data_IF_986148963858
#
_entry.id   IF_986148963858
#
_cell.length_a   1.000
_cell.length_b   1.000
_cell.length_c   1.000
_cell.angle_alpha   90.00
_cell.angle_beta   90.00
_cell.angle_gamma   90.00
#
_symmetry.space_group_name_H-M   'P 1'
#
loop_
_entity.id
_entity.type
_entity.pdbx_description
1 polymer ?
#
# COMPACT_ATOMS: atom_id res chain seq x y z
N UNK A 1 -41.08 16.00 7.30
CA UNK A 1 -40.51 16.15 8.98
C UNK A 1 -39.78 14.97 8.99
N UNK A 2 -38.18 15.37 9.19
CA UNK A 2 -37.00 14.69 8.53
C UNK A 2 -37.55 13.41 9.20
N UNK A 3 -37.30 11.89 8.93
CA UNK A 3 -37.30 10.87 9.94
C UNK A 3 -35.49 10.82 10.33
N UNK A 4 -35.34 10.76 11.43
CA UNK A 4 -34.22 10.40 12.27
C UNK A 4 -33.54 9.04 11.92
N UNK A 5 -32.33 9.09 11.30
CA UNK A 5 -31.68 8.29 11.24
C UNK A 5 -30.34 7.90 12.43
N UNK A 6 -30.36 6.50 12.33
CA UNK A 6 -29.12 6.30 13.56
C UNK A 6 -27.70 5.60 12.99
N UNK A 7 -26.68 5.53 13.44
CA UNK A 7 -25.64 4.71 12.66
C UNK A 7 -25.81 3.52 12.92
N UNK A 8 -24.84 2.39 12.30
CA UNK A 8 -25.26 0.57 12.81
C UNK A 8 -24.22 0.52 14.52
N UNK A 9 -23.46 1.50 14.65
CA UNK A 9 -22.49 1.25 15.64
C UNK A 9 -23.39 1.92 16.72
N UNK A 10 -23.96 2.85 16.51
CA UNK A 10 -25.28 3.39 17.41
C UNK A 10 -25.66 2.45 18.38
N UNK A 11 -26.84 1.57 16.82
CA UNK A 11 -27.77 0.26 17.66
C UNK A 11 -26.96 -0.93 17.87
N UNK A 12 -25.80 -0.90 17.81
CA UNK A 12 -25.11 -2.59 17.92
C UNK A 12 -24.25 -2.09 19.48
N UNK A 13 -24.29 -1.04 19.93
CA UNK A 13 -24.21 -0.67 21.16
C UNK A 13 -25.00 -0.49 22.46
N UNK A 14 -26.38 -0.11 21.63
CA UNK A 14 -27.53 0.03 22.53
C UNK A 14 -28.07 -1.54 22.55
N UNK A 15 -27.65 -2.50 21.83
CA UNK A 15 -28.04 -3.70 21.85
C UNK A 15 -27.20 -4.71 22.68
N UNK A 16 -26.01 -4.50 22.23
CA UNK A 16 -24.74 -4.68 23.94
C UNK A 16 -25.04 -4.64 24.86
N UNK A 17 -25.26 -3.15 25.28
CA UNK A 17 -25.47 -2.34 26.78
C UNK A 17 -26.82 -3.12 26.70
N UNK A 18 -28.23 -3.73 26.48
CA UNK A 18 -29.07 -4.47 26.54
C UNK A 18 -28.82 -6.39 27.07
N UNK A 19 -27.78 -6.42 26.56
CA UNK A 19 -27.50 -7.89 26.39
C UNK A 19 -26.00 -7.57 28.44
N UNK A 20 -25.47 -6.68 28.04
CA UNK A 20 -24.59 -6.51 29.11
C UNK A 20 -25.10 -6.03 30.65
N UNK A 21 -26.01 -5.10 30.69
CA UNK A 21 -26.39 -4.17 32.12
C UNK A 21 -27.74 -4.91 32.40
N UNK A 22 -28.47 -5.44 31.42
CA UNK A 22 -30.11 -5.99 31.35
C UNK A 22 -29.85 -8.04 31.36
N UNK A 23 -28.60 -8.08 31.03
CA UNK A 23 -28.50 -9.79 31.17
C UNK A 23 -29.72 -10.52 30.04
N UNK A 24 -30.24 -9.55 29.19
CA UNK A 24 -31.19 -10.31 28.10
C UNK A 24 -30.36 -11.18 27.08
N UNK A 25 -31.32 -12.15 26.76
CA UNK A 25 -31.11 -12.87 25.67
C UNK A 25 -30.91 -12.10 24.45
N UNK A 26 -29.70 -12.00 23.37
CA UNK A 26 -29.39 -11.54 22.43
C UNK A 26 -30.69 -11.08 21.37
N UNK A 27 -31.54 -12.12 21.13
CA UNK A 27 -32.76 -11.96 19.88
C UNK A 27 -33.67 -11.12 20.72
N UNK A 28 -33.55 -11.21 22.35
CA UNK A 28 -34.44 -10.16 22.82
C UNK A 28 -34.10 -8.76 23.03
N UNK A 29 -33.05 -8.80 23.03
CA UNK A 29 -31.96 -6.90 23.15
C UNK A 29 -32.16 -6.62 22.08
N UNK A 30 -32.30 -7.53 21.04
CA UNK A 30 -32.93 -6.86 19.53
C UNK A 30 -33.86 -5.91 19.41
N UNK A 31 -34.98 -7.04 19.65
CA UNK A 31 -36.22 -6.66 19.76
C UNK A 31 -36.47 -5.24 20.68
N UNK A 32 -35.68 -5.19 21.72
CA UNK A 32 -35.80 -4.35 22.48
C UNK A 32 -35.31 -2.58 21.89
N UNK A 33 -34.19 -3.04 21.74
CA UNK A 33 -33.38 -2.02 20.82
C UNK A 33 -34.46 -1.33 19.52
N UNK A 34 -34.65 -2.23 18.69
CA UNK A 34 -35.63 -1.65 17.89
C UNK A 34 -37.03 -0.98 18.15
N UNK A 35 -37.79 -1.96 19.50
CA UNK A 35 -38.95 -0.70 19.70
C UNK A 35 -38.52 0.47 20.69
N UNK A 36 -37.05 0.44 20.82
CA UNK A 36 -37.11 2.04 21.38
C UNK A 36 -36.24 2.76 20.96
N UNK A 37 -35.83 2.48 19.60
CA UNK A 37 -35.54 3.56 18.46
C UNK A 37 -37.17 3.81 17.73
N UNK A 38 -38.26 2.73 17.42
CA UNK A 38 -39.11 3.12 16.69
C UNK A 38 -39.98 4.02 17.57
N UNK A 39 -39.95 3.57 19.04
CA UNK A 39 -40.53 4.74 19.53
C UNK A 39 -40.12 6.22 19.65
N UNK A 40 -38.73 6.77 19.05
CA UNK A 40 -38.80 7.77 19.41
C UNK A 40 -38.69 8.50 17.89
N UNK A 41 -38.94 7.52 17.05
CA UNK A 41 -39.69 8.14 15.33
C UNK A 41 -38.49 8.30 14.58
N UNK A 42 -37.18 6.81 15.23
CA UNK A 42 -35.98 6.42 14.39
C UNK A 42 -36.30 5.43 13.04
N UNK A 43 -36.34 6.03 11.79
CA UNK A 43 -36.06 5.37 10.85
C UNK A 43 -35.04 4.15 10.67
N UNK A 44 -35.28 2.97 10.95
CA UNK A 44 -34.52 2.26 11.06
C UNK A 44 -34.06 1.05 9.74
N UNK A 45 -34.23 1.46 8.54
CA UNK A 45 -34.54 0.88 7.32
C UNK A 45 -33.21 0.48 7.05
N UNK A 46 -32.34 1.01 6.97
CA UNK A 46 -30.58 0.86 6.78
C UNK A 46 -29.83 0.01 8.37
N UNK A 47 -30.64 -0.41 8.70
CA UNK A 47 -29.92 -1.07 10.31
C UNK A 47 -29.95 -2.73 10.12
N UNK A 48 -28.98 -3.32 10.25
CA UNK A 48 -28.86 -5.08 10.40
C UNK A 48 -29.60 -5.15 11.76
N UNK A 49 -30.30 -5.71 11.55
CA UNK A 49 -31.11 -6.56 12.81
C UNK A 49 -30.82 -8.03 13.38
N UNK A 50 -29.94 -8.55 12.38
CA UNK A 50 -29.46 -9.88 12.89
C UNK A 50 -28.80 -10.10 14.12
N UNK A 51 -29.04 -11.11 15.06
CA UNK A 51 -28.28 -11.55 16.10
C UNK A 51 -27.30 -12.44 16.27
N UNK A 52 -26.10 -12.30 16.64
CA UNK A 52 -24.56 -13.32 16.59
C UNK A 52 -24.73 -13.81 17.61
N UNK A 53 -24.35 -15.25 17.26
CA UNK A 53 -23.78 -16.43 18.30
C UNK A 53 -22.92 -15.96 19.15
N UNK A 54 -22.97 -16.01 20.42
CA UNK A 54 -22.15 -15.76 21.43
C UNK A 54 -22.03 -17.05 21.86
N UNK A 55 -20.12 -16.73 21.74
CA UNK A 55 -19.10 -18.01 22.22
C UNK A 55 -18.78 -17.47 23.15
N UNK A 56 -19.18 -19.21 24.14
CA UNK A 56 -18.28 -18.93 25.31
C UNK A 56 -16.68 -19.22 25.44
N UNK A 57 -16.45 -18.13 25.55
CA UNK A 57 -14.87 -17.80 25.75
C UNK A 57 -15.17 -15.99 25.69
N UNK A 58 -14.61 -15.50 27.23
CA UNK A 58 -14.54 -13.93 27.53
C UNK A 58 -13.77 -13.24 26.84
N UNK A 59 -13.14 -13.71 25.61
CA UNK A 59 -12.33 -13.02 24.93
C UNK A 59 -13.42 -12.40 23.55
N UNK A 60 -13.57 -10.82 23.27
CA UNK A 60 -14.09 -10.61 21.88
C UNK A 60 -13.46 -11.57 20.67
N UNK A 61 -14.13 -12.42 19.74
CA UNK A 61 -13.84 -12.75 18.79
C UNK A 61 -14.23 -11.82 17.44
N UNK A 62 -12.93 -11.53 17.23
CA UNK A 62 -13.01 -10.49 16.34
C UNK A 62 -13.14 -11.39 14.96
N UNK A 63 -14.18 -12.39 14.56
CA UNK A 63 -14.33 -13.15 13.29
C UNK A 63 -13.85 -14.23 12.61
N UNK A 64 -14.34 -14.93 12.75
CA UNK A 64 -14.10 -16.13 11.54
C UNK A 64 -14.97 -15.79 10.61
N UNK A 65 -15.22 -14.66 9.82
CA UNK A 65 -16.16 -14.64 8.61
C UNK A 65 -15.53 -15.85 7.40
N UNK A 66 -15.46 -16.83 7.52
CA UNK A 66 -15.44 -17.35 6.15
C UNK A 66 -16.65 -18.04 5.60
N UNK A 67 -17.00 -17.10 4.71
CA UNK A 67 -17.65 -18.17 3.84
C UNK A 67 -19.63 -17.34 3.27
N UNK A 68 -19.94 -16.27 3.57
CA UNK A 68 -21.12 -15.73 3.37
C UNK A 68 -20.91 -14.32 3.11
N UNK A 69 -20.73 -13.91 2.18
CA UNK A 69 -20.32 -12.41 1.87
C UNK A 69 -19.37 -11.94 0.86
N UNK A 70 -18.76 -13.52 -0.33
CA UNK A 70 -18.53 -13.01 -1.40
C UNK A 70 -19.06 -12.15 -2.46
N UNK A 71 -19.86 -11.16 -2.46
CA UNK A 71 -19.97 -9.79 -3.10
C UNK A 71 -19.56 -8.90 -2.70
N UNK A 72 -18.20 -8.75 -1.93
CA UNK A 72 -17.22 -7.82 -2.75
C UNK A 72 -16.62 -7.53 -4.01
N UNK A 73 -17.48 -6.66 -4.78
CA UNK A 73 -17.27 -6.72 -6.13
C UNK A 73 -15.96 -7.15 -6.28
N UNK A 74 -15.88 -8.24 -7.47
CA UNK A 74 -14.38 -8.41 -7.79
C UNK A 74 -13.84 -7.60 -8.53
N UNK A 75 -13.16 -6.97 -8.11
CA UNK A 75 -12.45 -5.68 -9.08
C UNK A 75 -11.89 -6.42 -9.99
N UNK A 76 -12.29 -5.95 -11.86
CA UNK A 76 -11.74 -6.40 -12.70
C UNK A 76 -9.88 -6.29 -13.02
N UNK A 77 -9.69 -6.21 -13.24
CA UNK A 77 -7.89 -6.14 -13.45
C UNK A 77 -8.11 -4.74 -13.90
N UNK A 78 -8.91 -4.18 -15.04
CA UNK A 78 -9.10 -2.83 -15.37
C UNK A 78 -9.40 -1.95 -14.38
N UNK A 79 -9.87 -2.45 -13.35
CA UNK A 79 -10.28 -1.32 -12.23
C UNK A 79 -9.04 -1.36 -11.51
N UNK A 80 -8.62 -2.48 -10.98
CA UNK A 80 -7.31 -2.58 -10.06
C UNK A 80 -6.36 -1.65 -11.03
N UNK A 81 -6.24 -1.35 -12.18
CA UNK A 81 -5.27 -1.06 -13.26
C UNK A 81 -5.77 0.41 -13.06
N UNK A 82 -6.69 0.79 -13.22
CA UNK A 82 -7.80 2.32 -13.00
C UNK A 82 -7.33 2.89 -11.50
N UNK A 83 -7.21 2.29 -10.17
CA UNK A 83 -6.78 2.28 -8.79
C UNK A 83 -5.24 2.75 -9.03
N UNK A 84 -4.66 1.99 -9.95
CA UNK A 84 -2.89 2.21 -10.14
C UNK A 84 -2.53 3.26 -10.59
N UNK A 85 -3.21 3.62 -11.56
CA UNK A 85 -2.95 4.57 -12.42
C UNK A 85 -3.28 5.42 -11.81
N UNK A 86 -4.06 6.41 -11.24
CA UNK A 86 -4.46 7.22 -10.11
C UNK A 86 -3.16 7.57 -9.22
N UNK A 87 -2.97 6.48 -8.39
CA UNK A 87 -1.58 6.79 -7.91
C UNK A 87 -0.26 6.95 -8.36
N UNK A 88 -0.23 6.28 -9.59
CA UNK A 88 1.14 6.67 -10.32
C UNK A 88 1.56 8.05 -10.98
N UNK A 89 0.28 8.70 -11.22
CA UNK A 89 0.57 10.34 -11.20
C UNK A 89 0.66 11.20 -10.56
N UNK A 90 -0.09 10.84 -9.61
CA UNK A 90 0.46 10.99 -7.78
C UNK A 90 2.16 11.20 -7.32
N UNK A 91 2.18 10.32 -7.31
CA UNK A 91 4.24 9.40 -7.01
C UNK A 91 4.86 10.53 -7.73
N UNK A 92 4.20 10.49 -8.83
CA UNK A 92 5.80 11.57 -10.00
C UNK A 92 5.60 13.52 -9.54
N UNK A 93 4.18 14.22 -9.30
CA UNK A 93 4.22 15.16 -8.42
C UNK A 93 4.78 15.36 -7.35
N UNK A 94 4.70 14.36 -6.36
CA UNK A 94 5.15 14.69 -5.11
C UNK A 94 7.10 15.28 -4.79
N UNK A 95 7.58 15.26 -5.92
CA UNK A 95 9.10 15.44 -5.88
C UNK A 95 9.33 16.85 -5.96
N UNK A 96 8.28 18.05 -5.73
CA UNK A 96 8.56 19.32 -6.62
C UNK A 96 7.56 20.09 -5.82
N UNK A 97 8.02 20.07 -4.52
CA UNK A 97 6.77 21.62 -3.86
C UNK A 97 8.21 21.75 -2.47
N UNK A 98 8.95 22.87 -3.27
CA UNK A 98 9.77 23.51 -2.44
C UNK A 98 9.60 24.99 -3.21
N UNK A 99 8.67 26.03 -2.40
CA UNK A 99 8.64 27.00 -2.81
C UNK A 99 7.73 27.47 -3.77
N UNK A 100 6.42 27.91 -4.10
CA UNK A 100 5.97 29.25 -4.11
C UNK A 100 5.11 29.82 -3.37
N UNK A 101 5.73 31.14 -3.23
CA UNK A 101 4.61 32.40 -2.51
C UNK A 101 3.72 33.28 -2.91
N UNK A 102 2.31 33.40 -2.54
CA UNK A 102 1.43 33.63 -2.54
C UNK A 102 2.12 35.18 -3.35
N UNK A 103 1.86 35.49 -4.20
CA UNK A 103 1.28 36.97 -4.96
C UNK A 103 0.40 37.01 -6.16
N UNK A 104 -0.36 37.44 -5.78
CA UNK A 104 -1.71 38.01 -6.81
C UNK A 104 -1.25 38.65 -8.59
N UNK A 105 -2.95 38.08 -8.88
CA UNK A 105 -3.04 39.14 -9.97
C UNK A 105 -1.78 38.47 -11.50
N UNK A 106 -2.07 37.27 -12.30
CA UNK A 106 -1.50 37.29 -13.58
C UNK A 106 -0.75 36.24 -14.06
N UNK A 107 -0.88 35.08 -14.61
CA UNK A 107 -0.56 34.25 -15.65
C UNK A 107 0.52 35.26 -16.39
N UNK A 108 1.61 34.43 -16.31
CA UNK A 108 3.16 34.93 -17.11
C UNK A 108 3.41 33.38 -17.15
N UNK A 109 3.64 33.23 -18.68
CA UNK A 109 3.93 31.85 -19.15
C UNK A 109 6.02 32.32 -19.16
N UNK A 110 6.71 31.63 -18.47
CA UNK A 110 8.05 31.64 -18.84
C UNK A 110 8.36 30.78 -19.61
N UNK A 111 8.94 31.11 -20.83
CA UNK A 111 9.34 29.86 -22.03
C UNK A 111 10.47 29.70 -21.68
N UNK A 112 10.64 28.27 -21.29
CA UNK A 112 12.23 28.02 -22.18
C UNK A 112 12.42 27.05 -23.01
N UNK A 113 13.08 27.75 -24.00
CA UNK A 113 13.13 26.34 -25.02
C UNK A 113 13.86 24.80 -24.52
N UNK A 114 13.37 23.96 -25.33
CA UNK A 114 14.40 22.94 -25.37
C UNK A 114 15.09 22.70 -26.94
N UNK A 115 16.29 23.08 -27.08
CA UNK A 115 17.78 22.76 -27.89
C UNK A 115 17.27 21.40 -28.44
N UNK A 116 17.18 20.97 -29.83
CA UNK A 116 17.38 19.99 -30.25
C UNK A 116 16.17 19.38 -31.24
N UNK A 117 16.17 20.11 -32.56
CA UNK A 117 14.92 19.86 -33.43
C UNK A 117 15.64 18.55 -34.51
N UNK A 118 14.40 17.57 -34.87
CA UNK A 118 14.03 17.28 -36.23
C UNK A 118 12.80 17.10 -36.55
N UNK A 119 12.13 16.82 -37.77
CA UNK A 119 11.23 17.45 -38.12
C UNK A 119 9.59 16.39 -37.95
N UNK A 120 9.09 16.40 -37.73
CA UNK A 120 7.17 15.49 -37.83
C UNK A 120 6.90 15.48 -39.19
N UNK A 121 6.97 14.17 -39.53
CA UNK A 121 6.76 13.66 -40.86
C UNK A 121 4.96 13.52 -40.45
N UNK A 122 4.00 13.51 -41.51
CA UNK A 122 2.83 13.71 -41.74
C UNK A 122 2.25 12.13 -42.26
N UNK A 123 1.19 11.47 -41.53
CA UNK A 123 0.69 10.09 -41.44
C UNK A 123 -0.96 10.18 -42.08
N UNK A 124 -1.05 9.41 -43.07
CA UNK A 124 -2.17 9.79 -43.81
C UNK A 124 -3.90 9.14 -42.81
N UNK A 125 -4.48 10.04 -43.72
CA UNK A 125 -6.60 10.02 -42.66
C UNK A 125 -6.71 9.16 -43.20
N UNK A 126 -6.62 7.71 -43.49
CA UNK A 126 -7.25 6.79 -44.48
C UNK A 126 -7.61 5.50 -43.65
N UNK A 127 -7.17 5.46 -42.03
CA UNK A 127 -7.33 4.14 -41.66
C UNK A 127 -8.27 4.47 -40.39
N UNK A 128 -9.38 5.56 -40.63
CA UNK A 128 -10.68 5.67 -39.89
C UNK A 128 -11.90 5.33 -40.57
N UNK A 129 -11.74 3.83 -40.13
CA UNK A 129 -12.98 3.09 -40.62
C UNK A 129 -13.96 3.24 -39.36
N UNK A 130 -15.34 3.52 -39.13
CA UNK A 130 -15.79 3.85 -38.58
C UNK A 130 -16.53 3.00 -37.55
N UNK A 131 -16.40 2.83 -36.28
CA UNK A 131 -16.71 2.34 -35.17
C UNK A 131 -17.35 3.20 -33.90
N UNK A 132 -18.21 3.23 -32.90
CA UNK A 132 -19.48 3.89 -32.11
C UNK A 132 -18.26 4.56 -31.12
N UNK A 133 -18.65 6.20 -31.18
CA UNK A 133 -17.76 7.19 -30.67
C UNK A 133 -17.24 6.89 -29.33
N UNK A 134 -15.69 6.92 -29.23
CA UNK A 134 -14.88 7.15 -27.59
C UNK A 134 -14.23 5.72 -27.14
N UNK A 135 -13.46 5.22 -27.72
CA UNK A 135 -12.22 4.48 -27.54
C UNK A 135 -11.09 4.55 -28.75
N UNK A 136 -10.15 4.75 -27.92
CA UNK A 136 -8.62 4.55 -28.82
C UNK A 136 -8.61 2.67 -28.86
N UNK A 137 -7.82 2.32 -29.94
CA UNK A 137 -8.05 0.90 -29.84
C UNK A 137 -6.82 0.36 -28.85
N UNK A 138 -7.14 -0.15 -28.52
CA UNK A 138 -5.79 -1.25 -27.53
C UNK A 138 -5.14 -2.10 -28.22
N UNK A 139 -3.81 -1.13 -28.38
CA UNK A 139 -2.63 -1.59 -28.84
C UNK A 139 -1.69 -2.83 -27.52
N UNK A 140 -1.43 -3.33 -27.69
CA UNK A 140 -0.57 -4.45 -26.70
C UNK A 140 0.88 -3.84 -27.14
N UNK A 141 1.07 -2.90 -26.13
CA UNK A 141 2.63 -2.84 -26.39
C UNK A 141 3.68 -3.25 -24.87
N UNK A 142 4.25 -4.25 -25.23
CA UNK A 142 5.29 -4.41 -24.32
C UNK A 142 6.44 -3.54 -24.44
N UNK A 143 6.82 -3.41 -23.16
CA UNK A 143 8.54 -2.99 -23.19
C UNK A 143 8.71 -1.12 -23.10
N UNK A 144 9.28 -0.81 -21.93
CA UNK A 144 10.25 0.23 -22.15
C UNK A 144 10.01 1.53 -23.52
N UNK A 145 9.53 3.31 -22.86
CA UNK A 145 10.47 3.92 -23.12
C UNK A 145 9.59 5.26 -22.18
N UNK A 146 10.22 6.04 -21.83
CA UNK A 146 10.15 7.19 -21.42
C UNK A 146 9.06 8.17 -22.19
N UNK A 147 7.84 8.59 -21.13
CA UNK A 147 7.03 9.15 -21.94
C UNK A 147 6.90 10.65 -20.99
N UNK A 148 7.05 11.54 -21.81
CA UNK A 148 6.92 13.33 -21.31
C UNK A 148 5.50 13.52 -21.13
N UNK A 149 5.62 14.53 -20.48
CA UNK A 149 4.46 15.04 -19.68
C UNK A 149 2.99 15.35 -20.91
N UNK A 150 1.94 14.95 -20.84
CA UNK A 150 0.49 15.65 -21.18
C UNK A 150 -0.13 15.73 -20.27
N UNK A 151 -0.48 17.17 -20.20
CA UNK A 151 -1.67 17.47 -19.22
C UNK A 151 -2.64 16.90 -19.76
N UNK A 152 -3.57 15.83 -18.47
CA UNK A 152 -4.98 15.50 -18.09
C UNK A 152 -5.75 17.12 -17.59
N UNK A 153 -6.60 17.37 -18.62
CA UNK A 153 -7.27 18.54 -18.29
C UNK A 153 -8.83 17.75 -17.32
N UNK A 154 -9.37 18.33 -17.02
CA UNK A 154 -10.19 17.92 -15.83
C UNK A 154 -11.69 17.29 -16.30
N UNK A 155 -11.36 16.97 -17.74
CA UNK A 155 -12.61 16.45 -18.39
C UNK A 155 -12.39 14.83 -18.74
N UNK A 156 -12.04 14.31 -18.35
CA UNK A 156 -11.81 12.71 -18.07
C UNK A 156 -12.15 12.10 -16.51
N UNK A 157 -12.88 12.62 -16.32
CA UNK A 157 -13.40 11.82 -15.28
C UNK A 157 -14.99 11.40 -16.03
N UNK A 158 -15.16 10.76 -16.63
CA UNK A 158 -16.29 9.59 -16.80
C UNK A 158 -17.96 9.95 -16.11
N UNK A 159 -18.88 10.44 -15.99
CA UNK A 159 -20.12 10.29 -15.32
C UNK A 159 -20.70 9.16 -14.93
N UNK A 160 -19.49 8.04 -14.95
CA UNK A 160 -20.25 6.55 -14.31
C UNK A 160 -19.72 6.63 -12.86
N UNK A 161 -18.55 7.03 -12.39
CA UNK A 161 -17.96 7.20 -11.28
C UNK A 161 -18.56 8.13 -10.29
N UNK A 162 -20.04 8.14 -10.33
CA UNK A 162 -20.86 9.06 -9.87
C UNK A 162 -21.42 8.57 -8.13
N UNK A 163 -20.68 7.29 -7.87
CA UNK A 163 -20.11 6.55 -6.64
C UNK A 163 -18.80 6.23 -6.30
N UNK A 164 -17.76 7.28 -6.33
CA UNK A 164 -16.64 6.86 -6.10
C UNK A 164 -16.66 6.43 -4.16
N UNK A 165 -16.95 5.37 -4.41
CA UNK A 165 -16.60 4.46 -2.39
C UNK A 165 -15.99 5.43 -1.92
N UNK A 166 -15.87 6.25 -0.74
CA UNK A 166 -14.65 6.85 -0.51
C UNK A 166 -13.57 6.12 -0.42
N UNK A 167 -12.02 6.20 -0.42
CA UNK A 167 -11.32 5.66 -0.48
C UNK A 167 -10.98 4.77 1.16
N UNK A 168 -11.78 5.24 2.19
CA UNK A 168 -11.97 4.30 3.10
C UNK A 168 -12.59 3.59 3.41
N UNK A 169 -14.17 3.27 2.62
CA UNK A 169 -14.89 2.45 2.06
C UNK A 169 -13.72 0.77 0.94
N UNK A 170 -13.38 1.78 -0.08
CA UNK A 170 -12.43 0.47 -0.34
C UNK A 170 -11.50 -0.04 0.21
N UNK A 171 -10.81 0.39 1.38
CA UNK A 171 -9.86 0.32 2.20
C UNK A 171 -10.26 -1.07 3.22
N UNK A 172 -11.50 -0.66 3.52
CA UNK A 172 -12.32 -1.47 4.21
C UNK A 172 -12.55 -2.62 4.01
N UNK A 173 -13.05 -2.62 2.20
CA UNK A 173 -14.15 -3.94 1.87
C UNK A 173 -12.89 -4.62 1.21
N UNK A 174 -11.21 -4.09 1.70
CA UNK A 174 -10.21 -4.86 0.89
C UNK A 174 -10.12 -5.89 -0.24
N UNK A 175 -10.83 -5.17 -1.88
CA UNK A 175 -11.26 -6.09 -2.45
C UNK A 175 -9.53 -6.25 -3.27
N UNK A 176 -8.46 -5.68 -2.98
CA UNK A 176 -7.22 -6.07 -3.24
C UNK A 176 -6.71 -7.23 -3.18
N UNK A 177 -6.77 -6.97 -1.07
CA UNK A 177 -6.46 -8.51 -0.22
C UNK A 177 -7.05 -9.60 -0.44
N UNK A 178 -8.43 -9.72 -0.59
CA UNK A 178 -9.24 -10.62 -1.71
C UNK A 178 -8.64 -10.98 -2.90
N UNK A 179 -7.86 -10.21 -3.74
CA UNK A 179 -7.36 -10.76 -5.07
C UNK A 179 -6.32 -11.45 -4.81
N UNK A 180 -5.64 -11.04 -3.97
CA UNK A 180 -4.38 -11.49 -3.69
C UNK A 180 -4.48 -13.13 -3.12
N UNK A 181 -5.20 -13.59 -2.17
CA UNK A 181 -5.28 -14.19 -2.09
C UNK A 181 -6.52 -15.33 -2.75
N UNK A 182 -7.32 -14.94 -3.53
CA UNK A 182 -8.24 -15.54 -4.65
C UNK A 182 -7.51 -15.53 -5.83
N UNK A 183 -6.47 -15.03 -6.37
CA UNK A 183 -5.72 -15.35 -7.64
C UNK A 183 -4.20 -15.51 -7.60
N UNK A 184 -4.30 -16.33 -6.87
CA UNK A 184 -2.55 -16.74 -6.42
C UNK A 184 -2.12 -17.48 -7.14
N UNK A 185 -2.37 -17.98 -8.00
CA UNK A 185 -1.89 -18.24 -9.25
C UNK A 185 -1.84 -17.22 -10.22
N UNK A 186 -1.37 -15.98 -9.99
CA UNK A 186 -2.10 -15.24 -11.30
C UNK A 186 -1.04 -13.84 -11.12
N UNK A 187 0.48 -14.15 -11.94
CA UNK A 187 1.34 -13.07 -11.51
C UNK A 187 0.44 -11.73 -11.51
N UNK A 188 0.17 -11.78 -12.87
CA UNK A 188 -0.03 -9.99 -13.28
C UNK A 188 -1.22 -9.34 -11.90
N UNK A 189 -1.91 -10.39 -11.81
CA UNK A 189 -2.91 -9.98 -11.01
C UNK A 189 -2.36 -9.65 -9.45
N UNK A 190 -1.72 -10.32 -9.03
CA UNK A 190 -1.25 -10.24 -7.56
C UNK A 190 -0.76 -8.83 -7.08
N UNK A 191 0.81 -8.79 -8.41
CA UNK A 191 1.07 -7.54 -8.68
C UNK A 191 0.31 -6.21 -8.81
N UNK A 192 -0.21 -6.40 -9.28
CA UNK A 192 -1.24 -5.03 -9.88
C UNK A 192 -2.28 -5.02 -8.46
N UNK A 193 -2.78 -5.78 -7.82
CA UNK A 193 -3.59 -5.99 -6.36
C UNK A 193 -2.19 -5.62 -5.20
N UNK A 194 -1.15 -6.22 -4.95
CA UNK A 194 -0.33 -5.90 -4.17
C UNK A 194 0.34 -4.09 -4.84
N UNK A 195 -0.07 -4.02 -5.54
CA UNK A 195 0.01 -1.83 -5.90
C UNK A 195 -1.00 -1.49 -5.86
N UNK A 196 -1.89 -1.67 -6.13
CA UNK A 196 -3.37 -1.07 -5.71
C UNK A 196 -3.51 -1.17 -4.50
N UNK A 197 -3.17 -1.92 -3.44
CA UNK A 197 -2.85 -1.99 -1.95
C UNK A 197 -1.91 -0.86 -1.49
N UNK A 198 -0.87 -0.80 -1.71
CA UNK A 198 -0.10 0.20 -1.53
C UNK A 198 -0.28 2.04 -1.73
N UNK A 199 -1.12 1.93 -2.90
CA UNK A 199 -1.47 2.83 -3.40
C UNK A 199 -3.08 3.33 -1.93
N UNK A 200 -3.62 2.65 -1.54
CA UNK A 200 -4.45 3.16 -0.95
C UNK A 200 -4.12 3.03 0.38
N UNK A 201 -2.73 3.34 0.60
CA UNK A 201 -2.09 3.88 1.66
C UNK A 201 -1.30 4.88 1.83
N UNK A 202 -1.88 5.80 0.77
CA UNK A 202 -0.61 7.33 0.10
C UNK A 202 -2.19 8.13 0.66
N UNK A 203 -1.32 9.45 1.36
CA UNK A 203 -2.53 10.33 2.06
C UNK A 203 -3.23 10.76 0.66
N UNK A 204 -4.99 10.63 0.30
CA UNK A 204 -5.61 11.13 -0.42
C UNK A 204 -5.92 12.76 -0.43
N UNK A 205 -5.83 13.40 0.35
CA UNK A 205 -6.15 15.10 0.78
C UNK A 205 -4.94 16.20 1.53
N UNK A 206 -4.13 15.77 0.20
CA UNK A 206 -2.97 16.92 1.06
C UNK A 206 -3.56 18.56 1.79
N UNK A 207 -4.57 18.69 2.06
CA UNK A 207 -5.37 20.17 2.18
C UNK A 207 -5.85 19.82 3.85
N UNK A 208 -5.49 18.62 4.00
CA UNK A 208 -5.62 18.30 5.57
C UNK A 208 -3.88 17.88 6.31
N UNK A 209 -4.45 18.87 7.89
CA UNK A 209 -2.86 18.82 8.55
C UNK A 209 -2.45 17.46 8.47
N UNK A 210 -3.48 16.29 8.86
CA UNK A 210 -2.89 15.02 8.94
C UNK A 210 -3.74 14.04 7.96
N UNK A 211 -3.05 13.56 7.04
CA UNK A 211 -3.35 12.29 6.17
C UNK A 211 -4.02 10.65 7.00
N UNK A 212 -4.90 10.17 6.49
CA UNK A 212 -4.84 8.71 6.69
C UNK A 212 -4.73 7.61 6.26
N UNK A 213 -2.79 7.59 5.75
CA UNK A 213 -2.22 6.96 5.33
C UNK A 213 -1.82 5.85 6.68
N UNK A 214 -1.61 6.24 8.20
CA UNK A 214 -1.67 5.49 9.03
C UNK A 214 -2.33 4.22 9.59
N UNK A 215 -3.65 5.11 9.45
CA UNK A 215 -4.97 4.38 9.38
C UNK A 215 -5.66 3.34 8.46
N UNK A 216 -5.19 3.58 7.53
CA UNK A 216 -5.38 2.73 6.01
C UNK A 216 -4.64 1.75 6.16
N UNK A 217 -3.35 1.83 6.51
CA UNK A 217 -2.42 0.64 6.87
C UNK A 217 -2.52 -0.32 7.86
N UNK A 218 -3.12 0.31 9.29
CA UNK A 218 -4.11 -0.70 10.12
C UNK A 218 -4.99 -1.04 9.80
N UNK A 219 -5.54 -0.60 9.15
CA UNK A 219 -7.26 -1.51 8.80
C UNK A 219 -6.71 -2.49 7.55
N UNK A 220 -6.19 -2.48 6.78
CA UNK A 220 -5.31 -3.55 5.96
C UNK A 220 -4.89 -4.33 6.75
N UNK A 221 -3.93 -4.32 7.79
CA UNK A 221 -3.26 -5.03 8.36
C UNK A 221 -4.21 -6.14 8.99
N UNK A 222 -5.26 -5.15 10.74
CA UNK A 222 -5.85 -5.58 11.23
C UNK A 222 -7.01 -6.28 10.85
N UNK A 223 -7.78 -5.47 9.99
CA UNK A 223 -9.08 -6.48 9.73
C UNK A 223 -9.12 -7.57 8.53
N UNK A 224 -8.25 -7.35 7.54
CA UNK A 224 -7.72 -8.09 6.76
C UNK A 224 -6.31 -9.07 6.28
N UNK A 225 -5.51 -8.99 7.31
CA UNK A 225 -4.53 -10.00 7.65
C UNK A 225 -3.65 -9.57 6.54
N UNK A 226 -3.04 -8.71 6.46
CA UNK A 226 -2.82 -8.25 4.92
C UNK A 226 -1.36 -8.29 4.68
N UNK A 227 -1.01 -8.64 5.96
CA UNK A 227 0.75 -9.09 6.31
C UNK A 227 0.73 -10.29 5.65
N UNK A 228 0.06 -11.38 6.30
CA UNK A 228 -0.03 -12.73 6.40
C UNK A 228 -0.44 -13.26 4.66
N UNK A 229 -1.20 -12.26 4.11
CA UNK A 229 -1.77 -12.38 2.54
C UNK A 229 -0.54 -12.64 1.61
N UNK A 230 0.28 -11.17 1.85
CA UNK A 230 1.48 -10.69 1.16
C UNK A 230 2.81 -11.77 1.40
N UNK A 231 2.59 -12.23 2.90
CA UNK A 231 3.77 -13.14 2.69
C UNK A 231 3.97 -14.22 1.85
N UNK A 232 2.40 -15.02 2.33
CA UNK A 232 2.05 -16.16 1.68
C UNK A 232 1.88 -16.12 0.24
N UNK A 233 1.85 -15.07 -0.33
CA UNK A 233 1.96 -14.52 -1.95
C UNK A 233 3.20 -14.66 -2.63
N UNK A 234 4.17 -13.95 -1.62
CA UNK A 234 5.71 -13.87 -1.95
C UNK A 234 6.37 -15.40 -1.79
N UNK A 235 5.74 -15.78 -0.99
CA UNK A 235 6.68 -17.28 -0.85
C UNK A 235 5.79 -18.17 -2.19
N UNK A 236 4.81 -18.02 -2.61
CA UNK A 236 4.08 -18.38 -4.27
C UNK A 236 4.53 -18.00 -4.99
N UNK A 237 5.14 -16.86 -4.83
CA UNK A 237 5.92 -16.50 -6.38
C UNK A 237 7.35 -16.10 -6.27
N UNK A 238 8.15 -17.28 -5.94
CA UNK A 238 9.52 -17.06 -5.67
C UNK A 238 10.40 -16.89 -7.07
N UNK A 239 9.75 -17.37 -8.00
CA UNK A 239 10.50 -17.30 -9.67
C UNK A 239 10.36 -15.52 -10.32
N UNK A 240 9.30 -15.03 -9.44
CA UNK A 240 9.14 -13.69 -10.08
C UNK A 240 9.55 -12.47 -9.50
N UNK A 241 10.46 -12.05 -10.11
CA UNK A 241 11.07 -10.66 -9.12
C UNK A 241 9.98 -9.40 -9.66
N UNK A 242 9.43 -9.44 -10.74
CA UNK A 242 8.57 -8.30 -10.81
C UNK A 242 7.34 -8.54 -9.96
N UNK A 243 6.60 -9.25 -9.68
CA UNK A 243 5.86 -9.87 -8.42
C UNK A 243 6.38 -9.19 -7.07
N UNK A 244 7.67 -10.14 -6.61
CA UNK A 244 7.97 -10.21 -5.25
C UNK A 244 8.57 -8.84 -5.08
N UNK A 245 9.09 -7.50 -6.19
CA UNK A 245 9.42 -6.41 -5.85
C UNK A 245 8.09 -5.74 -5.20
N UNK A 246 6.73 -6.27 -6.05
CA UNK A 246 6.26 -5.03 -5.54
C UNK A 246 5.63 -5.77 -4.26
N UNK A 247 5.64 -6.88 -4.07
CA UNK A 247 5.20 -7.28 -2.79
C UNK A 247 5.88 -6.99 -1.42
N UNK A 248 7.03 -6.95 -1.65
CA UNK A 248 7.94 -6.46 -0.64
C UNK A 248 7.67 -4.80 -0.56
N UNK A 249 7.60 -4.10 -1.36
CA UNK A 249 7.35 -2.43 -1.28
C UNK A 249 5.95 -2.52 -0.83
N UNK A 250 5.22 -3.32 -1.06
CA UNK A 250 3.75 -3.06 -0.04
C UNK A 250 3.89 -3.74 1.19
N UNK A 251 4.50 -4.39 2.20
CA UNK A 251 5.18 -4.75 2.94
C UNK A 251 5.89 -3.63 3.89
N UNK A 252 6.62 -3.09 3.54
CA UNK A 252 7.25 -2.13 3.73
C UNK A 252 6.54 -0.93 4.23
N UNK A 253 5.28 -0.61 3.20
CA UNK A 253 4.31 0.53 3.21
C UNK A 253 3.68 0.05 4.47
N UNK A 254 3.19 -1.24 4.48
CA UNK A 254 2.17 -1.42 5.84
C UNK A 254 3.05 -2.08 7.65
N UNK A 255 4.33 -2.09 6.97
CA UNK A 255 5.29 -2.12 8.24
C UNK A 255 5.41 -0.66 9.30
N UNK A 256 4.31 -0.13 9.81
CA UNK A 256 3.77 1.67 10.24
C UNK A 256 4.19 1.28 11.82
N UNK A 257 3.66 0.38 12.47
CA UNK A 257 3.71 0.16 14.04
C UNK A 257 4.75 -1.10 14.29
N UNK A 258 5.08 -0.94 16.00
CA UNK A 258 6.04 -1.88 16.17
C UNK A 258 5.74 -3.44 16.26
N UNK A 259 4.06 -3.65 16.44
CA UNK A 259 3.70 -4.74 16.42
C UNK A 259 3.42 -5.53 15.03
N UNK A 260 3.36 -4.50 14.01
CA UNK A 260 3.55 -5.01 12.43
C UNK A 260 4.66 -5.46 12.47
N UNK A 261 5.56 -4.87 12.93
CA UNK A 261 7.07 -5.44 12.03
C UNK A 261 7.33 -6.91 13.15
N UNK A 262 6.74 -6.88 14.07
CA UNK A 262 7.15 -8.47 15.08
C UNK A 262 6.06 -9.23 14.22
N UNK A 263 5.60 -9.41 14.10
CA UNK A 263 4.28 -9.91 13.48
C UNK A 263 4.42 -10.47 11.59
N UNK A 264 5.41 -9.70 11.52
CA UNK A 264 6.26 -9.75 9.92
C UNK A 264 6.99 -10.88 9.86
N UNK A 265 7.91 -10.56 11.32
CA UNK A 265 8.73 -11.84 11.71
C UNK A 265 8.07 -13.16 12.56
N UNK A 266 6.94 -12.76 13.06
CA UNK A 266 6.42 -14.17 13.76
C UNK A 266 5.42 -15.25 12.09
N UNK A 267 5.27 -14.47 11.12
CA UNK A 267 4.90 -15.13 10.05
C UNK A 267 6.12 -15.71 8.97
N UNK A 268 6.61 -15.42 9.42
CA UNK A 268 8.49 -15.70 9.23
C UNK A 268 8.75 -14.98 7.76
N UNK A 269 8.04 -13.90 7.51
CA UNK A 269 8.40 -12.98 6.33
C UNK A 269 10.23 -12.58 6.83
N UNK A 270 10.74 -12.00 7.64
CA UNK A 270 11.93 -11.89 8.15
C UNK A 270 12.40 -13.20 7.30
N UNK A 271 13.09 -13.87 7.75
CA UNK A 271 13.68 -15.04 6.93
C UNK A 271 13.55 -15.42 5.61
N UNK A 272 12.25 -14.93 5.15
CA UNK A 272 11.93 -14.88 3.57
C UNK A 272 12.75 -13.69 2.33
N UNK A 273 12.55 -12.48 3.05
CA UNK A 273 13.09 -11.49 2.84
C UNK A 273 14.63 -11.53 2.52
N UNK A 274 15.43 -12.20 4.20
CA UNK A 274 16.88 -12.44 4.05
C UNK A 274 17.34 -13.15 3.41
N UNK A 275 16.59 -14.40 2.76
CA UNK A 275 16.28 -15.70 1.82
C UNK A 275 16.67 -14.93 0.05
N UNK A 276 15.61 -14.10 0.17
CA UNK A 276 15.11 -13.48 -0.92
C UNK A 276 16.35 -12.65 -1.67
N UNK A 277 16.95 -11.85 -0.60
CA UNK A 277 17.91 -11.41 -0.64
C UNK A 277 19.27 -11.45 -1.50
N UNK A 278 19.03 -12.71 -0.63
CA UNK A 278 20.80 -13.71 -1.23
C UNK A 278 20.66 -14.09 -2.73
N UNK A 279 19.31 -14.98 -2.52
CA UNK A 279 19.11 -15.57 -3.83
C UNK A 279 18.76 -14.24 -5.50
N UNK A 280 18.50 -13.21 -4.62
CA UNK A 280 17.92 -11.91 -6.36
C UNK A 280 18.69 -10.81 -6.31
N UNK A 281 20.43 -11.66 -6.04
CA UNK A 281 21.60 -10.59 -6.10
C UNK A 281 21.58 -9.89 -7.34
N UNK A 282 21.58 -10.42 -8.58
CA UNK A 282 21.31 -10.00 -10.01
C UNK A 282 19.90 -9.41 -10.13
N UNK A 283 18.74 -8.90 -9.38
CA UNK A 283 17.59 -8.36 -9.67
C UNK A 283 17.53 -7.12 -8.90
N UNK A 284 18.27 -6.16 -9.47
CA UNK A 284 18.53 -4.66 -8.75
C UNK A 284 16.98 -4.23 -8.33
N UNK A 285 15.37 -4.43 -8.74
CA UNK A 285 14.30 -4.18 -8.67
C UNK A 285 14.22 -4.70 -7.37
N UNK A 286 14.56 -6.13 -7.22
CA UNK A 286 14.20 -6.42 -5.97
C UNK A 286 15.06 -6.20 -4.61
N UNK A 287 16.20 -6.21 -4.67
CA UNK A 287 17.17 -5.88 -4.26
C UNK A 287 16.44 -4.15 -3.42
N UNK A 288 16.52 -3.76 -4.35
CA UNK A 288 16.30 -2.46 -3.77
C UNK A 288 14.79 -2.30 -2.63
N UNK A 289 13.76 -3.01 -3.48
CA UNK A 289 12.47 -3.34 -2.12
C UNK A 289 13.03 -4.17 -0.93
N UNK A 290 13.79 -5.27 -1.08
CA UNK A 290 14.25 -5.70 0.04
C UNK A 290 15.13 -5.24 1.23
N UNK A 291 15.76 -4.44 0.72
CA UNK A 291 16.23 -3.53 1.55
C UNK A 291 15.73 -2.41 2.42
N UNK A 292 14.33 -2.26 1.66
CA UNK A 292 13.50 -1.00 1.89
C UNK A 292 12.66 -2.03 3.01
N UNK A 293 12.14 -3.30 3.01
CA UNK A 293 11.72 -3.77 3.66
C UNK A 293 11.76 -4.20 4.89
N UNK A 294 13.30 -5.05 4.77
CA UNK A 294 14.41 -5.13 5.60
C UNK A 294 14.52 -3.97 7.02
N UNK A 295 14.81 -2.32 6.27
CA UNK A 295 14.88 -0.97 6.84
C UNK A 295 13.10 -0.71 7.45
N UNK A 296 12.19 -1.62 6.91
CA UNK A 296 10.55 -0.50 7.47
C UNK A 296 10.56 -1.66 8.73
N UNK A 297 10.71 -2.60 8.67
CA UNK A 297 10.47 -3.79 9.88
C UNK A 297 11.53 -3.56 11.09
N UNK A 298 12.74 -3.11 10.84
CA UNK A 298 13.77 -2.46 11.54
C UNK A 298 13.09 -1.34 12.37
N UNK A 299 11.74 -0.72 11.68
CA UNK A 299 11.57 0.19 12.92
C UNK A 299 11.19 -0.02 14.65
N UNK A 300 11.43 -1.65 14.58
CA UNK A 300 10.93 -2.20 15.67
C UNK A 300 12.43 -2.86 16.40
N UNK A 301 12.66 -2.30 17.70
CA UNK A 301 14.32 -2.59 18.55
C UNK A 301 14.54 -3.85 18.47
N UNK A 302 13.33 -5.13 18.94
CA UNK A 302 13.68 -6.39 19.00
C UNK A 302 13.98 -7.11 17.10
N UNK A 303 13.29 -6.44 16.58
CA UNK A 303 13.05 -6.77 15.10
C UNK A 303 14.71 -6.30 14.27
N UNK A 304 15.32 -5.38 15.22
CA UNK A 304 16.82 -5.14 14.77
C UNK A 304 17.52 -6.57 14.63
N UNK A 305 17.32 -6.71 16.32
CA UNK A 305 18.29 -7.97 16.40
C UNK A 305 17.96 -9.19 15.99
N UNK A 306 16.83 -9.72 15.91
CA UNK A 306 16.80 -10.93 14.90
C UNK A 306 17.03 -10.56 13.25
N UNK A 307 17.30 -9.20 12.93
CA UNK A 307 17.82 -9.34 11.71
C UNK A 307 19.15 -9.52 11.47
N UNK A 308 19.66 -9.14 12.53
CA UNK A 308 20.89 -9.05 12.82
C UNK A 308 21.60 -10.45 13.22
N UNK A 309 20.61 -11.18 13.53
CA UNK A 309 20.80 -12.65 14.14
C UNK A 309 20.81 -13.55 13.10
N UNK A 310 19.80 -13.13 11.92
CA UNK A 310 19.61 -13.70 10.72
C UNK A 310 20.77 -13.68 9.67
N UNK A 311 21.73 -13.07 10.02
CA UNK A 311 22.48 -12.40 9.18
C UNK A 311 22.57 -12.03 7.60
N UNK A 312 21.74 -10.90 7.96
CA UNK A 312 21.03 -9.66 6.99
C UNK A 312 22.26 -8.71 6.69
N UNK A 313 23.15 -8.10 7.75
CA UNK A 313 24.06 -7.08 8.23
C UNK A 313 25.14 -7.40 6.70
N UNK A 314 25.96 -8.85 6.36
CA UNK A 314 26.95 -9.02 5.33
C UNK A 314 25.83 -8.77 4.47
N UNK A 315 24.77 -9.52 4.03
CA UNK A 315 24.31 -9.63 2.66
C UNK A 315 23.78 -7.96 2.27
N UNK A 316 23.61 -7.19 3.19
CA UNK A 316 23.25 -5.23 2.78
C UNK A 316 24.35 -5.05 2.91
N UNK A 317 25.64 -5.49 3.12
CA UNK A 317 27.26 -4.63 2.58
C UNK A 317 27.22 -5.42 1.10
N UNK A 318 27.17 -6.69 1.00
CA UNK A 318 27.20 -7.56 -0.34
C UNK A 318 26.29 -6.33 -1.16
N UNK A 319 24.95 -6.58 -1.18
CA UNK A 319 24.23 -5.49 -1.88
C UNK A 319 24.99 -3.98 -2.02
N UNK A 320 25.24 -3.48 -1.13
CA UNK A 320 25.74 -2.56 -1.50
C UNK A 320 26.94 -2.37 -2.35
N UNK A 321 27.88 -2.84 -1.94
CA UNK A 321 29.08 -3.48 -2.51
C UNK A 321 28.97 -3.96 -4.16
N UNK A 322 28.12 -4.43 -4.55
CA UNK A 322 27.83 -5.39 -6.04
C UNK A 322 27.04 -4.31 -6.18
N UNK A 323 25.84 -3.32 -5.93
CA UNK A 323 25.59 -2.41 -6.63
C UNK A 323 25.49 -1.02 -6.38
N UNK A 324 27.25 -0.69 -6.10
CA UNK A 324 27.85 0.12 -5.76
C UNK A 324 27.54 1.49 -6.87
N UNK A 325 27.10 1.11 -8.49
CA UNK A 325 26.13 1.89 -9.48
C UNK A 325 25.13 2.54 -9.76
N UNK A 326 23.97 2.09 -8.51
CA UNK A 326 22.77 2.08 -7.97
C UNK A 326 22.35 2.94 -7.03
N UNK A 327 22.31 4.48 -7.15
CA UNK A 327 22.08 4.98 -6.25
C UNK A 327 21.17 4.62 -5.17
N UNK A 328 20.01 4.19 -5.74
CA UNK A 328 18.65 3.65 -5.00
C UNK A 328 18.65 2.79 -3.97
N UNK A 329 19.82 2.14 -4.67
CA UNK A 329 19.90 0.51 -3.93
C UNK A 329 21.17 0.75 -2.73
N UNK A 330 21.77 2.02 -2.92
CA UNK A 330 22.94 2.46 -2.29
C UNK A 330 22.07 3.14 -0.91
N UNK A 331 21.25 4.16 -1.25
CA UNK A 331 20.34 4.73 -0.69
C UNK A 331 19.73 3.66 0.42
N UNK A 332 19.01 2.87 -0.08
CA UNK A 332 18.04 1.86 0.94
C UNK A 332 19.14 1.02 1.58
N UNK A 333 20.40 0.85 1.50
CA UNK A 333 21.30 -0.08 1.82
C UNK A 333 21.72 0.53 3.09
N UNK A 334 22.39 1.77 3.02
CA UNK A 334 23.06 2.74 3.54
C UNK A 334 22.21 2.67 4.64
N UNK A 335 20.40 3.28 4.71
CA UNK A 335 19.42 3.49 5.50
C UNK A 335 19.17 2.20 6.24
N UNK A 336 19.43 1.05 5.50
CA UNK A 336 19.08 -0.18 6.31
C UNK A 336 20.06 -0.28 7.48
N UNK A 337 21.18 0.31 7.37
CA UNK A 337 22.70 -0.36 8.22
C UNK A 337 22.37 0.84 9.56
N UNK A 338 21.88 1.58 9.33
CA UNK A 338 21.77 3.11 9.97
C UNK A 338 20.77 2.54 10.87
N UNK A 339 19.21 2.36 10.77
CA UNK A 339 18.32 1.82 11.80
C UNK A 339 18.83 0.81 12.16
N UNK A 340 19.46 -0.36 11.85
CA UNK A 340 19.96 -1.21 12.39
C UNK A 340 21.13 -0.68 13.56
N UNK A 341 21.83 -0.24 13.76
CA UNK A 341 22.68 0.86 13.99
C UNK A 341 21.96 1.90 15.63
N UNK A 342 20.91 2.07 15.23
CA UNK A 342 19.88 2.88 15.96
C UNK A 342 19.43 2.70 17.12
N UNK A 343 20.16 3.14 18.48
CA UNK A 343 20.20 2.91 19.90
C UNK A 343 20.01 0.87 20.10
N UNK A 344 21.28 0.31 19.09
CA UNK A 344 21.71 -0.95 19.62
C UNK A 344 23.45 -0.87 19.16
N UNK A 345 23.74 -0.39 20.19
CA UNK A 345 25.37 -0.82 20.39
C UNK A 345 25.96 -1.82 19.82
N UNK A 346 25.17 -3.23 20.42
CA UNK A 346 26.02 -4.43 19.90
C UNK A 346 25.95 -4.69 18.25
N UNK A 347 24.83 -3.98 17.95
CA UNK A 347 24.10 -4.56 16.10
C UNK A 347 24.92 -3.48 16.09
N UNK A 348 26.09 -2.82 16.67
CA UNK A 348 26.54 -1.43 15.78
C UNK A 348 27.83 -2.21 15.65
N UNK A 349 28.24 -2.91 16.57
CA UNK A 349 29.66 -3.88 16.90
C UNK A 349 29.80 -4.50 15.03
N UNK A 350 28.89 -5.38 14.97
CA UNK A 350 28.29 -6.61 14.10
C UNK A 350 28.37 -6.16 13.05
N UNK A 351 27.88 -4.50 12.74
CA UNK A 351 27.81 -3.81 11.69
C UNK A 351 29.56 -3.33 11.12
N UNK A 352 30.40 -2.69 12.00
CA UNK A 352 31.60 -2.15 11.69
C UNK A 352 32.19 -3.55 11.35
N UNK A 353 31.89 -4.56 12.29
CA UNK A 353 32.83 -5.54 11.95
C UNK A 353 32.55 -6.04 10.16
N UNK A 354 31.90 -6.51 10.46
CA UNK A 354 31.14 -6.42 8.84
C UNK A 354 31.31 -5.60 7.88
N UNK A 355 32.46 -4.83 7.79
CA UNK A 355 32.60 -3.65 6.88
C UNK A 355 31.53 -2.75 6.55
N UNK A 356 30.74 -2.57 7.14
CA UNK A 356 29.17 -1.84 7.01
C UNK A 356 29.54 -0.39 6.56
N UNK A 357 30.55 0.38 7.40
CA UNK A 357 31.23 1.72 7.82
C UNK A 357 31.70 1.99 6.41
N UNK A 358 32.91 1.22 6.35
CA UNK A 358 32.92 0.78 5.03
C UNK A 358 32.42 1.40 3.34
N UNK A 359 31.66 0.04 3.42
CA UNK A 359 30.44 0.03 2.32
C UNK A 359 29.75 1.12 2.09
N UNK A 360 29.30 1.90 2.86
CA UNK A 360 28.68 3.33 3.15
C UNK A 360 29.28 3.95 3.13
N UNK A 361 30.88 4.12 3.37
CA UNK A 361 31.52 5.23 2.99
C UNK A 361 32.37 5.24 0.98
N UNK A 362 32.17 4.08 0.94
CA UNK A 362 32.19 3.49 -0.57
C UNK A 362 30.96 4.17 -1.25
N UNK A 363 29.73 4.34 -1.17
CA UNK A 363 28.77 4.62 -1.29
C UNK A 363 28.62 6.09 -1.50
N UNK A 364 28.56 6.59 -0.52
CA UNK A 364 28.36 8.01 -0.54
C UNK A 364 29.77 8.54 -1.53
N UNK A 365 31.17 8.42 -1.60
CA UNK A 365 31.97 8.47 -2.74
C UNK A 365 31.40 8.51 -3.91
N UNK A 366 30.96 6.76 -4.11
CA UNK A 366 30.35 6.69 -5.83
C UNK A 366 29.15 7.88 -6.05
N UNK A 367 28.41 8.21 -5.17
CA UNK A 367 27.04 9.04 -5.60
C UNK A 367 27.05 10.27 -4.95
N UNK A 368 28.15 11.09 -5.06
CA UNK A 368 28.22 12.55 -4.24
C UNK A 368 27.43 13.46 -4.27
N UNK A 369 26.33 13.75 -5.19
CA UNK A 369 25.09 14.40 -5.62
C UNK A 369 24.16 13.71 -5.25
N UNK A 370 24.03 12.79 -4.78
CA UNK A 370 22.88 12.10 -4.27
C UNK A 370 22.32 12.03 -2.81
N UNK A 371 22.05 13.03 -2.70
CA UNK A 371 21.26 13.74 -1.40
C UNK A 371 21.13 12.29 -0.63
N UNK A 372 20.44 11.61 -0.96
CA UNK A 372 19.84 10.31 0.05
C UNK A 372 20.44 9.74 0.60
N UNK A 373 21.76 9.52 -0.69
CA UNK A 373 22.98 8.79 -0.18
C UNK A 373 24.02 9.18 1.05
N UNK A 374 23.97 10.27 0.81
CA UNK A 374 24.98 11.25 1.96
C UNK A 374 24.45 11.15 3.51
#
# INVERSE_FOLDING_TARGET
MGSRQIAQETFDDAVQENITEFEMEPEEAVREAVQQFEAQGVDLSNIVKAVRPVSENGQRQKHQILLVGAQAAALSLRELCALCRVGSVWLRRGGLCSRARTGGNGLRVCQGRLRGGFPMGRLPRELWGAHPRGCPPVADVALGTRWGSVPLSPSCVRPGCGHLQSRNELVRASPAGAAIARHGGSAELVGTAASALRVMTFDDDIRVPFGHAHDHAKMIVLENDGLRVLIEAAKAFTDNSGVLSELCATLSRLSVRNEFCQEIVDLGGLNFMVTLLADCMEHPDVVKQVLGAIRAVAGNDDVKDAIVDAGATELIVLAISQHLGNPQICEQGCAALGVLALRKPDNCGVIVEGGGAAAALRAMKAHPREVAVQ
#
